data_IF_670615405691
#
_entry.id   IF_670615405691
#
_cell.length_a   1.000
_cell.length_b   1.000
_cell.length_c   1.000
_cell.angle_alpha   90.00
_cell.angle_beta   90.00
_cell.angle_gamma   90.00
#
_symmetry.space_group_name_H-M   'P 1'
#
loop_
_entity.id
_entity.type
_entity.pdbx_description
1 polymer ?
#
# COMPACT_ATOMS: atom_id res chain seq x y z
N UNK A 1 15.63 -14.47 37.02
CA UNK A 1 14.66 -15.52 36.53
C UNK A 1 13.43 -14.90 36.32
N UNK A 2 13.37 -14.32 34.98
CA UNK A 2 12.47 -14.62 34.49
C UNK A 2 12.55 -14.62 32.71
N UNK A 3 11.86 -15.94 32.57
CA UNK A 3 11.68 -16.76 31.38
C UNK A 3 10.91 -15.86 30.91
N UNK A 4 10.86 -15.02 29.99
CA UNK A 4 9.84 -14.31 29.05
C UNK A 4 9.99 -15.59 27.67
N UNK A 5 8.62 -16.07 27.62
CA UNK A 5 8.48 -17.29 27.29
C UNK A 5 7.69 -16.24 25.68
N UNK A 6 9.58 -16.34 25.08
CA UNK A 6 8.91 -16.25 23.14
C UNK A 6 8.24 -17.17 22.67
N UNK A 7 6.90 -16.68 21.82
CA UNK A 7 6.04 -17.43 21.32
C UNK A 7 6.86 -18.74 20.69
N UNK A 8 6.61 -19.42 21.08
CA UNK A 8 7.12 -21.15 20.47
C UNK A 8 6.35 -21.11 19.06
N UNK A 9 6.71 -20.18 17.81
CA UNK A 9 5.63 -20.56 17.05
C UNK A 9 6.11 -20.94 15.66
N UNK A 10 5.24 -22.15 15.54
CA UNK A 10 5.65 -23.03 14.67
C UNK A 10 5.46 -22.51 12.83
N UNK A 11 5.22 -21.56 12.73
CA UNK A 11 5.18 -21.19 11.13
C UNK A 11 6.21 -19.93 10.65
N UNK A 12 6.79 -19.52 11.42
CA UNK A 12 8.17 -18.16 11.54
C UNK A 12 7.13 -17.05 11.04
N UNK A 13 5.87 -16.75 11.64
CA UNK A 13 4.97 -15.77 11.04
C UNK A 13 4.88 -15.03 12.32
N UNK A 14 4.80 -13.70 12.79
CA UNK A 14 4.72 -12.80 13.66
C UNK A 14 3.29 -12.15 13.15
N UNK A 15 2.08 -12.06 14.58
CA UNK A 15 1.23 -11.47 13.90
C UNK A 15 1.07 -10.47 15.44
N UNK A 16 -0.10 -9.11 14.23
CA UNK A 16 -0.08 -8.25 15.04
C UNK A 16 -1.40 -7.75 15.09
N UNK A 17 -1.97 -7.25 15.72
CA UNK A 17 -3.35 -5.68 15.12
C UNK A 17 -3.05 -4.54 15.70
N UNK A 18 -3.68 -4.34 14.73
CA UNK A 18 -4.02 -2.79 14.88
C UNK A 18 -5.65 -2.40 15.18
N UNK A 19 -5.80 -1.60 15.98
CA UNK A 19 -7.31 -1.75 16.52
C UNK A 19 -7.51 -0.28 15.65
N UNK A 20 -8.98 -0.01 15.17
CA UNK A 20 -9.02 1.05 14.57
C UNK A 20 -10.48 1.38 14.88
N UNK A 21 -10.85 2.64 15.37
CA UNK A 21 -12.06 3.11 15.71
C UNK A 21 -13.49 2.89 14.90
N UNK A 22 -13.02 3.23 13.55
CA UNK A 22 -14.06 3.08 12.23
C UNK A 22 -13.24 2.37 11.01
N UNK A 23 -14.06 2.05 10.12
CA UNK A 23 -14.04 2.11 8.81
C UNK A 23 -12.86 2.86 8.17
N UNK A 24 -13.49 4.06 8.13
CA UNK A 24 -12.99 5.82 8.06
C UNK A 24 -11.74 6.06 8.31
N UNK A 25 -11.68 5.58 9.48
CA UNK A 25 -9.85 5.94 9.93
C UNK A 25 -8.87 5.37 9.86
N UNK A 26 -9.31 3.75 9.09
CA UNK A 26 -8.27 2.74 8.39
C UNK A 26 -7.10 3.35 8.02
N UNK A 27 -7.75 4.09 6.67
CA UNK A 27 -6.34 4.84 5.67
C UNK A 27 -5.67 5.72 6.30
N UNK A 28 -5.96 6.62 7.28
CA UNK A 28 -5.30 7.17 7.77
C UNK A 28 -4.57 6.68 8.47
N UNK A 29 -4.83 5.54 9.63
CA UNK A 29 -4.26 5.08 10.85
C UNK A 29 -3.21 4.19 9.87
N UNK A 30 -3.08 3.28 8.83
CA UNK A 30 -2.68 2.71 7.87
C UNK A 30 -1.62 3.35 7.58
N UNK A 31 -1.44 4.10 6.72
CA UNK A 31 -0.82 5.50 6.04
C UNK A 31 0.37 6.06 7.46
N UNK A 32 -0.52 6.56 8.46
CA UNK A 32 0.87 7.12 9.54
C UNK A 32 0.97 6.06 10.29
N UNK A 33 0.95 4.79 9.90
CA UNK A 33 1.71 2.97 10.51
C UNK A 33 2.98 3.22 9.68
N UNK A 34 2.61 3.18 8.53
CA UNK A 34 3.80 3.28 8.09
C UNK A 34 4.66 4.04 7.22
N UNK A 35 4.22 5.24 7.64
CA UNK A 35 5.60 5.93 8.07
C UNK A 35 6.31 6.44 8.76
N UNK A 36 5.70 5.62 9.76
CA UNK A 36 6.50 5.61 11.10
C UNK A 36 7.26 4.51 11.21
N UNK A 37 7.21 3.78 10.19
CA UNK A 37 8.52 2.62 10.23
C UNK A 37 9.63 3.22 9.85
N UNK A 38 10.81 2.39 10.64
CA UNK A 38 12.32 3.73 10.51
C UNK A 38 12.67 3.06 9.04
N UNK A 39 13.79 4.01 8.42
CA UNK A 39 14.46 3.36 7.40
C UNK A 39 14.66 2.02 7.53
N UNK A 40 15.25 1.40 8.46
CA UNK A 40 16.06 0.02 8.47
C UNK A 40 15.03 -0.90 7.99
N UNK A 41 13.88 -0.64 8.43
CA UNK A 41 12.90 -1.47 8.30
C UNK A 41 11.56 -1.37 6.75
N UNK A 42 12.08 -0.32 6.85
CA UNK A 42 11.68 0.12 4.70
C UNK A 42 11.59 -1.12 4.23
N UNK A 43 11.30 -2.40 4.05
CA UNK A 43 11.16 -3.28 3.10
C UNK A 43 9.95 -3.01 1.94
N UNK A 44 10.36 -3.65 1.17
CA UNK A 44 8.57 -4.05 0.45
C UNK A 44 7.69 -4.95 1.02
N UNK A 45 6.81 -4.19 1.11
CA UNK A 45 5.12 -5.11 1.65
C UNK A 45 3.99 -5.07 1.18
N UNK A 46 3.04 -5.96 1.45
CA UNK A 46 1.97 -5.94 0.34
C UNK A 46 0.78 -5.52 1.29
N UNK A 47 -0.39 -5.30 1.73
CA UNK A 47 -1.83 -4.98 1.15
C UNK A 47 -2.60 -5.54 0.83
N UNK A 48 -3.79 -6.33 1.80
CA UNK A 48 -4.59 -7.27 0.65
C UNK A 48 -5.88 -6.93 1.47
N UNK A 49 -6.74 -6.52 0.49
CA UNK A 49 -8.25 -6.06 0.49
C UNK A 49 -8.88 -6.81 0.16
N UNK A 50 -10.35 -7.13 0.96
CA UNK A 50 -11.16 -7.47 0.36
C UNK A 50 -12.22 -7.15 -1.06
N UNK A 51 -12.22 -6.35 -1.36
CA UNK A 51 -12.84 -5.40 -2.01
C UNK A 51 -12.27 -4.62 -3.32
N UNK A 52 -12.67 -4.31 -4.50
CA UNK A 52 -12.01 -3.41 -5.31
C UNK A 52 -11.89 -1.99 -4.97
N UNK A 53 -13.00 -1.69 -4.22
CA UNK A 53 -13.37 -0.23 -3.76
C UNK A 53 -12.45 0.54 -2.61
N UNK A 54 -12.25 -0.99 -1.61
CA UNK A 54 -10.98 -0.59 -0.62
C UNK A 54 -9.48 -0.60 -1.24
N UNK A 55 -9.33 -1.48 -2.27
CA UNK A 55 -8.00 -1.03 -2.69
C UNK A 55 -7.70 0.07 -3.41
N UNK A 56 -8.47 1.14 -4.52
CA UNK A 56 -8.63 1.72 -4.98
C UNK A 56 -8.72 3.23 -4.28
N UNK A 57 -9.42 3.28 -3.46
CA UNK A 57 -9.00 4.00 -1.77
C UNK A 57 -7.78 4.39 -1.38
N UNK A 58 -6.83 3.15 -1.29
CA UNK A 58 -6.11 2.66 -0.80
C UNK A 58 -4.87 3.13 -1.52
N UNK A 59 -4.88 2.94 -2.78
CA UNK A 59 -3.87 3.15 -3.44
C UNK A 59 -4.32 4.49 -4.05
N UNK A 60 -5.50 5.73 -4.06
CA UNK A 60 -5.02 6.67 -4.42
C UNK A 60 -4.57 7.94 -2.73
N UNK A 61 -4.53 7.07 -1.54
CA UNK A 61 -4.14 7.71 -0.53
C UNK A 61 -2.79 7.46 -0.27
N UNK A 62 -2.16 6.32 -0.38
CA UNK A 62 -0.96 6.12 -0.86
C UNK A 62 -0.22 6.73 -2.11
N UNK A 63 -0.82 6.89 -2.94
CA UNK A 63 -0.18 7.78 -3.92
C UNK A 63 0.00 9.17 -3.44
N UNK A 64 -1.10 9.84 -3.21
CA UNK A 64 -0.97 11.07 -2.43
C UNK A 64 0.21 11.53 -1.23
N UNK A 65 0.37 10.70 -0.37
CA UNK A 65 1.61 10.70 0.69
C UNK A 65 2.96 11.20 -0.30
N UNK A 66 3.03 10.60 -1.36
CA UNK A 66 4.53 10.38 -2.20
C UNK A 66 5.45 9.77 -1.27
N UNK A 67 5.44 8.79 -0.22
CA UNK A 67 6.72 8.11 0.51
C UNK A 67 6.32 6.53 -0.61
N UNK A 68 5.48 6.49 -1.28
CA UNK A 68 5.40 4.67 -1.64
C UNK A 68 5.03 4.64 -2.93
N UNK A 69 6.30 3.73 -3.64
CA UNK A 69 5.73 3.27 -4.96
C UNK A 69 4.84 1.95 -4.66
N UNK A 70 3.62 2.35 -5.31
CA UNK A 70 2.28 1.33 -5.70
C UNK A 70 2.21 0.88 -6.31
N UNK A 71 2.48 -0.67 -6.71
CA UNK A 71 1.50 -1.84 -7.73
C UNK A 71 0.18 -2.16 -7.56
N UNK A 72 -0.71 -2.32 -8.25
CA UNK A 72 -2.50 -2.47 -7.54
C UNK A 72 -2.20 -3.64 -7.90
N UNK A 73 -2.66 -4.86 -8.26
CA UNK A 73 -3.39 -5.90 -8.68
C UNK A 73 -5.10 -5.96 -7.81
N UNK A 74 -5.99 -6.11 -9.10
CA UNK A 74 -6.81 -6.45 -9.23
C UNK A 74 -8.06 -7.17 -10.31
N UNK A 75 -9.12 -7.62 -10.44
CA UNK A 75 -9.84 -8.16 -11.26
C UNK A 75 -10.11 -7.54 -12.59
N UNK A 76 -9.99 -6.68 -12.60
CA UNK A 76 -10.21 -5.71 -14.28
C UNK A 76 -8.20 -6.26 -14.47
N UNK A 77 -7.25 -6.50 -13.78
CA UNK A 77 -6.32 -6.79 -15.35
C UNK A 77 -6.28 -8.40 -15.65
N UNK A 78 -5.66 -8.24 -17.52
CA UNK A 78 -5.50 -9.61 -18.08
C UNK A 78 -4.62 -10.23 -16.81
N UNK A 79 -4.27 -11.16 -17.76
CA UNK A 79 -3.59 -12.25 -16.85
C UNK A 79 -2.33 -11.81 -17.19
N UNK A 80 -1.87 -11.48 -18.06
CA UNK A 80 -0.32 -10.66 -18.93
C UNK A 80 0.00 -9.33 -18.00
N UNK A 81 -1.06 -8.17 -17.86
CA UNK A 81 -1.06 -7.17 -16.91
C UNK A 81 -0.91 -7.27 -15.90
N UNK A 82 -1.21 -8.70 -15.07
CA UNK A 82 -1.09 -9.28 -13.43
C UNK A 82 0.65 -9.53 -13.85
N UNK A 83 0.50 -10.35 -14.53
CA UNK A 83 2.11 -10.94 -14.27
C UNK A 83 3.28 -10.03 -14.57
N UNK A 84 3.18 -8.91 -15.37
CA UNK A 84 4.15 -7.69 -15.84
C UNK A 84 4.13 -6.97 -14.63
N UNK A 85 2.93 -6.62 -13.52
CA UNK A 85 2.90 -6.10 -12.70
C UNK A 85 3.72 -6.77 -11.23
N UNK A 86 3.59 -7.88 -11.63
CA UNK A 86 3.75 -8.64 -10.37
C UNK A 86 5.61 -8.84 -10.65
N UNK A 87 5.73 -8.97 -11.77
CA UNK A 87 7.39 -9.57 -12.36
C UNK A 87 8.28 -8.07 -11.89
N UNK A 88 7.47 -6.63 -12.49
CA UNK A 88 7.86 -5.27 -12.15
C UNK A 88 8.29 -5.14 -10.29
N UNK A 89 7.37 -5.46 -9.88
CA UNK A 89 7.38 -5.62 -8.20
C UNK A 89 8.48 -6.26 -7.32
N UNK A 90 8.50 -7.37 -8.10
CA UNK A 90 9.85 -8.77 -7.46
C UNK A 90 11.32 -7.97 -8.22
N UNK A 91 10.97 -7.29 -9.29
CA UNK A 91 12.59 -6.76 -9.86
C UNK A 91 12.67 -5.20 -8.63
N UNK A 92 11.57 -4.50 -8.40
CA UNK A 92 11.65 -3.41 -7.60
C UNK A 92 12.92 -4.30 -5.60
N UNK A 93 11.94 -5.43 -5.63
CA UNK A 93 12.69 -6.40 -4.50
C UNK A 93 14.20 -6.43 -4.65
N UNK A 94 14.51 -6.81 -5.74
CA UNK A 94 15.75 -7.22 -6.15
C UNK A 94 16.77 -6.30 -5.94
N UNK A 95 16.75 -5.48 -6.79
CA UNK A 95 16.85 -3.85 -6.74
C UNK A 95 16.96 -3.59 -5.24
N UNK A 96 17.71 -4.08 -4.40
CA UNK A 96 17.59 -2.43 -3.08
C UNK A 96 17.99 -1.51 -3.06
N UNK A 97 16.58 -0.82 -3.27
CA UNK A 97 16.80 1.23 -3.51
C UNK A 97 18.47 1.54 -3.29
N UNK A 98 19.18 1.46 -4.62
CA UNK A 98 20.50 1.93 -4.66
C UNK A 98 20.35 2.99 -6.32
N UNK A 99 20.84 3.90 -6.45
CA UNK A 99 20.01 4.50 -6.35
C UNK A 99 20.08 4.39 -8.30
N UNK A 100 19.56 5.27 -9.43
CA UNK A 100 19.49 5.47 -10.60
C UNK A 100 18.34 4.12 -10.92
N UNK A 101 16.97 4.78 -11.65
CA UNK A 101 16.41 4.11 -12.76
C UNK A 101 15.34 5.63 -13.35
N UNK A 102 15.93 6.04 -14.14
CA UNK A 102 15.05 6.71 -14.46
C UNK A 102 14.52 6.29 -15.16
N UNK A 103 13.23 7.18 -15.36
CA UNK A 103 12.36 7.09 -16.23
C UNK A 103 11.52 5.89 -16.97
N UNK A 104 11.04 4.99 -15.69
CA UNK A 104 10.35 3.61 -15.66
C UNK A 104 9.61 2.99 -14.57
N UNK A 105 9.69 3.40 -13.25
CA UNK A 105 8.76 3.37 -12.39
C UNK A 105 7.43 4.09 -12.66
N UNK A 106 7.27 4.46 -13.26
CA UNK A 106 6.15 5.45 -13.33
C UNK A 106 5.16 4.65 -14.33
N UNK A 107 4.91 3.49 -14.88
CA UNK A 107 4.11 2.94 -15.97
C UNK A 107 3.21 1.63 -14.81
N UNK A 108 3.31 1.82 -14.43
CA UNK A 108 2.21 0.53 -13.75
C UNK A 108 0.80 1.24 -12.89
N UNK A 109 1.16 2.58 -12.42
CA UNK A 109 -0.16 3.14 -12.08
C UNK A 109 -0.47 3.84 -13.03
N UNK A 110 -0.73 4.00 -14.01
CA UNK A 110 -1.32 4.76 -16.00
C UNK A 110 -1.31 3.71 -15.94
N UNK A 111 -1.16 2.59 -16.52
CA UNK A 111 -2.02 1.27 -16.83
C UNK A 111 -3.70 0.98 -16.12
N UNK A 112 -3.45 0.97 -15.01
CA UNK A 112 -4.67 0.94 -14.35
C UNK A 112 -5.55 2.57 -13.91
N UNK A 113 -5.14 3.12 -14.35
CA UNK A 113 -6.20 4.83 -14.45
C UNK A 113 -6.81 5.31 -15.80
N UNK A 114 -7.00 4.29 -16.01
CA UNK A 114 -7.87 4.87 -17.29
C UNK A 114 -9.33 4.85 -16.97
N UNK A 115 -9.82 5.43 -15.63
CA UNK A 115 -10.88 6.13 -15.52
C UNK A 115 -11.69 6.44 -14.26
N UNK A 116 -10.91 7.20 -13.59
CA UNK A 116 -11.74 7.96 -12.23
C UNK A 116 -12.27 8.87 -12.62
N UNK A 117 -13.63 8.75 -12.84
CA UNK A 117 -14.96 9.56 -12.91
C UNK A 117 -15.53 9.19 -12.19
N UNK A 118 -15.72 10.54 -11.58
CA UNK A 118 -16.27 10.91 -9.77
C UNK A 118 -16.90 9.74 -9.22
N UNK A 119 -16.20 9.95 -8.41
CA UNK A 119 -16.19 9.84 -6.82
C UNK A 119 -17.41 11.19 -6.49
N UNK A 120 -18.26 11.61 -6.17
CA UNK A 120 -19.46 12.10 -6.48
C UNK A 120 -19.80 11.84 -4.85
N UNK A 121 -18.95 12.65 -3.91
CA UNK A 121 -18.93 12.49 -2.47
C UNK A 121 -21.03 13.29 -2.09
N UNK A 122 -22.02 12.31 -2.50
CA UNK A 122 -23.27 12.19 -2.09
C UNK A 122 -23.66 13.27 -0.83
N UNK A 123 -23.08 13.95 -0.22
CA UNK A 123 -23.64 14.67 0.86
C UNK A 123 -25.27 15.18 0.55
N UNK A 124 -26.11 14.44 1.26
CA UNK A 124 -27.63 15.09 1.80
C UNK A 124 -27.77 16.42 2.10
N UNK A 125 -28.07 17.51 1.52
CA UNK A 125 -28.50 18.38 2.25
C UNK A 125 -29.32 20.00 1.32
N UNK A 126 -30.73 19.75 1.48
CA UNK A 126 -31.47 20.80 0.77
C UNK A 126 -31.29 22.40 1.16
N UNK A 127 -31.69 22.83 0.37
CA UNK A 127 -31.47 24.54 0.79
C UNK A 127 -31.79 25.64 -0.82
N UNK A 128 -32.64 25.71 -0.94
CA UNK A 128 -32.71 26.82 -2.24
C UNK A 128 -32.27 28.17 -1.54
N UNK A 129 -31.49 28.59 -2.70
CA UNK A 129 -31.66 30.54 -2.76
C UNK A 129 -31.09 30.94 -4.01
N UNK A 130 -31.96 31.88 -4.95
CA UNK A 130 -31.92 32.41 -5.96
C UNK A 130 -30.58 33.79 -5.68
N UNK A 131 -30.41 34.09 -6.71
CA UNK A 131 -29.55 35.60 -7.23
C UNK A 131 -28.55 35.07 -7.66
N UNK A 132 -28.12 35.97 -9.33
CA UNK A 132 -28.62 37.16 -9.77
C UNK A 132 -27.74 37.52 -10.94
N UNK A 133 -28.31 37.97 -12.14
CA UNK A 133 -27.85 38.27 -12.84
C UNK A 133 -26.78 39.45 -12.64
N UNK A 134 -25.86 39.80 -13.56
CA UNK A 134 -25.57 40.97 -13.97
C UNK A 134 -24.31 40.60 -15.52
N UNK A 135 -24.68 41.10 -16.28
CA UNK A 135 -24.02 41.87 -17.93
C UNK A 135 -22.95 42.52 -17.72
N UNK A 136 -21.40 42.28 -18.61
CA UNK A 136 -20.58 42.99 -18.05
C UNK A 136 -20.01 43.11 -19.67
N UNK A 137 -20.49 43.64 -20.43
CA UNK A 137 -19.09 43.87 -21.86
C UNK A 137 -18.19 44.72 -21.77
N UNK A 138 -16.61 44.05 -22.62
CA UNK A 138 -15.82 45.21 -22.39
C UNK A 138 -14.74 44.88 -23.31
N UNK A 139 -14.47 45.74 -24.69
CA UNK A 139 -13.65 45.26 -26.02
C UNK A 139 -12.09 45.41 -25.44
N UNK A 140 -11.64 44.63 -26.52
CA UNK A 140 -10.38 44.87 -27.54
C UNK A 140 -9.56 45.61 -26.98
N UNK A 141 -7.97 45.37 -26.36
CA UNK A 141 -6.50 45.72 -27.76
C UNK A 141 -5.73 44.77 -27.62
N UNK A 142 -5.27 44.69 -28.33
CA UNK A 142 -4.02 44.01 -28.56
C UNK A 142 -2.50 44.81 -27.81
N UNK A 143 -1.33 43.30 -27.41
CA UNK A 143 0.24 43.77 -26.87
C UNK A 143 0.11 42.75 -27.35
N UNK A 144 1.79 42.97 -27.62
CA UNK A 144 2.68 42.22 -28.59
C UNK A 144 3.06 40.84 -27.88
N UNK A 145 3.49 39.58 -28.65
CA UNK A 145 3.95 38.74 -28.34
C UNK A 145 5.70 38.87 -28.14
N UNK A 146 6.34 39.21 -27.27
CA UNK A 146 7.51 39.04 -26.45
C UNK A 146 8.07 37.99 -26.32
N UNK A 147 8.77 37.46 -27.05
CA UNK A 147 9.30 36.15 -27.07
C UNK A 147 10.33 35.71 -26.05
N UNK A 148 10.59 34.76 -25.19
CA UNK A 148 11.28 34.86 -24.29
C UNK A 148 12.50 34.63 -24.71
N UNK A 149 13.26 35.59 -24.03
CA UNK A 149 14.55 35.61 -24.06
C UNK A 149 15.76 34.59 -23.51
N UNK A 150 16.76 34.14 -23.93
CA UNK A 150 17.53 33.20 -23.37
C UNK A 150 17.83 33.32 -22.04
N UNK A 151 17.58 32.59 -20.75
CA UNK A 151 17.64 33.34 -19.43
C UNK A 151 19.62 32.00 -19.42
N UNK A 152 19.44 33.22 -18.13
CA UNK A 152 21.72 32.64 -18.05
C UNK A 152 21.46 31.23 -17.92
N UNK A 153 22.56 30.30 -18.47
CA UNK A 153 22.82 29.10 -18.69
C UNK A 153 22.89 28.39 -17.42
N UNK A 154 21.94 27.19 -17.12
CA UNK A 154 22.38 26.03 -16.40
C UNK A 154 23.13 25.55 -16.12
N UNK A 155 24.61 26.03 -15.18
CA UNK A 155 26.08 25.28 -15.09
C UNK A 155 25.75 23.74 -14.47
N UNK A 156 26.49 22.69 -14.39
CA UNK A 156 26.19 21.41 -14.58
C UNK A 156 26.58 21.61 -12.85
N UNK A 157 25.74 20.56 -12.67
CA UNK A 157 25.49 20.34 -11.38
C UNK A 157 24.47 20.27 -9.67
N UNK A 158 23.56 21.01 -10.42
CA UNK A 158 21.95 20.68 -9.07
C UNK A 158 21.40 19.50 -9.36
N UNK A 159 22.01 18.70 -8.62
CA UNK A 159 21.94 17.36 -8.60
C UNK A 159 20.65 17.89 -7.25
N UNK A 160 19.31 17.65 -7.62
CA UNK A 160 18.30 18.10 -6.73
C UNK A 160 18.47 17.16 -5.26
N UNK A 161 18.19 17.15 -4.27
CA UNK A 161 18.37 16.77 -2.77
C UNK A 161 18.06 14.65 -3.12
N UNK A 162 18.88 14.30 -3.01
CA UNK A 162 18.55 12.79 -3.12
C UNK A 162 17.66 11.94 -2.78
N UNK A 163 16.21 11.91 -3.46
CA UNK A 163 15.51 11.58 -3.33
C UNK A 163 15.61 10.18 -2.70
N UNK A 164 14.39 10.45 -1.38
CA UNK A 164 13.85 9.50 -0.66
C UNK A 164 13.60 8.13 -1.20
N UNK A 165 14.30 7.18 -0.78
CA UNK A 165 13.76 5.97 -1.53
C UNK A 165 12.32 5.58 -0.84
N UNK A 166 11.87 5.80 -2.01
CA UNK A 166 9.91 5.40 -1.94
C UNK A 166 10.08 3.85 -1.30
N UNK A 167 8.99 3.31 -0.52
CA UNK A 167 8.85 2.10 0.11
C UNK A 167 7.92 1.62 -1.06
N UNK A 168 8.68 0.54 -1.69
CA UNK A 168 7.28 -0.26 -2.40
C UNK A 168 6.57 -1.34 -1.97
N UNK A 169 5.17 -0.93 -1.92
CA UNK A 169 3.79 -1.27 -1.82
C UNK A 169 3.04 -2.31 -3.01
N UNK A 170 2.85 -3.58 -2.75
CA UNK A 170 2.04 -4.59 -3.31
C UNK A 170 0.87 -4.19 -2.90
N UNK A 171 0.02 -3.51 -3.67
CA UNK A 171 -1.73 -3.52 -2.98
C UNK A 171 -2.67 -5.07 -4.00
N UNK A 172 -3.39 -5.29 -3.44
CA UNK A 172 -4.01 -6.50 -3.74
C UNK A 172 -5.20 -7.44 -3.19
N UNK A 173 -5.85 -7.96 -4.34
CA UNK A 173 -7.72 -8.18 -4.05
C UNK A 173 -7.26 -9.61 -3.67
N UNK A 174 -8.14 -10.31 -2.73
CA UNK A 174 -8.08 -11.54 -2.64
C UNK A 174 -8.38 -12.34 -3.73
N UNK A 175 -9.31 -12.19 -4.58
CA UNK A 175 -9.80 -12.55 -6.18
C UNK A 175 -8.33 -13.15 -6.50
N UNK A 176 -7.62 -11.92 -6.85
CA UNK A 176 -6.33 -11.39 -7.60
C UNK A 176 -5.51 -12.37 -7.29
N UNK A 177 -5.13 -13.15 -5.89
CA UNK A 177 -3.94 -13.88 -5.23
C UNK A 177 -4.73 -15.40 -6.02
N UNK A 178 -5.93 -15.92 -6.45
CA UNK A 178 -5.88 -17.22 -6.73
C UNK A 178 -5.27 -17.06 -8.36
N UNK A 179 -4.94 -15.94 -8.89
CA UNK A 179 -4.73 -15.73 -10.25
C UNK A 179 -3.37 -14.85 -10.92
N UNK A 180 -2.63 -15.21 -9.55
CA UNK A 180 -1.51 -14.52 -9.70
C UNK A 180 -0.50 -15.93 -10.19
N UNK A 181 0.53 -15.48 -11.40
CA UNK A 181 1.04 -16.76 -12.24
C UNK A 181 2.00 -17.46 -10.98
N UNK A 182 1.65 -18.74 -10.99
CA UNK A 182 2.82 -19.57 -10.00
C UNK A 182 3.99 -19.04 -10.07
N UNK A 183 4.90 -19.26 -10.99
CA UNK A 183 6.22 -19.03 -11.45
C UNK A 183 6.97 -17.86 -10.87
N UNK A 184 5.92 -16.76 -10.33
CA UNK A 184 6.36 -15.47 -9.74
C UNK A 184 6.31 -15.66 -8.35
N UNK A 185 5.63 -16.72 -7.52
CA UNK A 185 5.21 -16.82 -6.54
C UNK A 185 6.76 -17.90 -5.92
N UNK A 186 6.72 -17.50 -4.48
CA UNK A 186 6.44 -16.51 -3.51
C UNK A 186 7.21 -15.04 -4.02
N UNK A 187 6.56 -14.33 -3.39
CA UNK A 187 7.22 -12.83 -3.72
C UNK A 187 7.88 -12.24 -2.66
N UNK A 188 8.03 -12.88 -1.18
CA UNK A 188 9.15 -13.01 -0.43
C UNK A 188 8.94 -11.24 0.18
N UNK A 189 7.97 -11.31 0.31
CA UNK A 189 7.56 -9.51 1.29
C UNK A 189 8.30 -9.77 2.71
N UNK A 190 8.37 -8.76 3.80
CA UNK A 190 8.82 -9.18 5.16
C UNK A 190 7.57 -8.93 5.93
N UNK A 191 6.45 -7.97 5.34
CA UNK A 191 5.60 -7.40 6.21
C UNK A 191 4.07 -7.60 4.98
N UNK A 192 3.19 -7.81 5.51
CA UNK A 192 1.66 -8.18 5.24
C UNK A 192 0.97 -7.08 6.05
N UNK A 193 0.16 -6.23 5.67
CA UNK A 193 -0.52 -5.34 6.03
C UNK A 193 -2.69 -6.25 5.73
N UNK A 194 -3.32 -6.72 6.31
CA UNK A 194 -4.38 -7.37 6.26
C UNK A 194 -5.59 -5.92 6.52
N UNK A 195 -5.85 -5.33 5.51
CA UNK A 195 -6.58 -3.94 5.86
C UNK A 195 -8.17 -4.30 6.07
N UNK A 196 -8.75 -5.65 5.36
CA UNK A 196 -9.53 -6.15 5.73
C UNK A 196 -9.29 -7.68 5.81
N UNK A 197 -9.64 -7.80 7.34
CA UNK A 197 -9.53 -9.30 7.56
C UNK A 197 -10.41 -10.61 6.60
N UNK A 198 -9.50 -11.74 6.45
CA UNK A 198 -9.52 -12.50 5.55
C UNK A 198 -10.98 -13.43 6.16
N UNK A 199 -11.64 -13.57 5.36
CA UNK A 199 -13.15 -14.15 6.14
C UNK A 199 -13.18 -15.74 6.20
N UNK A 200 -12.10 -16.35 5.51
CA UNK A 200 -11.39 -17.63 6.02
C UNK A 200 -10.57 -17.90 5.75
N UNK A 201 -10.12 -19.26 6.57
CA UNK A 201 -8.70 -19.95 6.58
C UNK A 201 -8.17 -20.27 5.39
N UNK A 202 -8.76 -20.51 4.23
CA UNK A 202 -8.72 -20.74 2.67
C UNK A 202 -8.09 -19.50 2.19
N UNK A 203 -8.33 -18.63 2.73
CA UNK A 203 -8.13 -16.70 1.72
C UNK A 203 -6.69 -16.52 2.58
N UNK A 204 -6.72 -16.44 4.01
CA UNK A 204 -6.00 -15.92 4.88
C UNK A 204 -4.00 -17.23 4.85
N UNK A 205 -4.62 -18.39 4.93
CA UNK A 205 -3.46 -19.26 4.01
C UNK A 205 -3.44 -18.51 2.45
N UNK A 206 -3.98 -18.59 2.00
CA UNK A 206 -3.27 -17.93 0.26
C UNK A 206 -2.78 -17.07 0.75
N UNK A 207 -2.91 -16.02 1.34
CA UNK A 207 -2.00 -14.27 1.69
C UNK A 207 -1.01 -14.75 2.16
N UNK A 208 -0.70 -15.70 3.11
CA UNK A 208 0.55 -15.54 3.90
C UNK A 208 1.24 -16.88 2.79
N UNK A 209 0.59 -17.80 2.01
CA UNK A 209 1.78 -18.48 1.25
C UNK A 209 2.70 -17.71 0.08
N UNK A 210 0.99 -17.16 -0.40
CA UNK A 210 1.57 -16.28 -1.60
C UNK A 210 3.29 -15.19 -1.40
N UNK A 211 2.97 -14.60 -0.34
CA UNK A 211 3.26 -13.66 -0.16
C UNK A 211 5.09 -13.39 0.71
N UNK A 212 4.56 -14.83 1.80
CA UNK A 212 6.08 -14.96 2.46
C UNK A 212 6.72 -15.95 2.03
N UNK A 213 5.68 -17.11 1.25
CA UNK A 213 6.39 -18.07 0.67
C UNK A 213 6.51 -19.60 1.71
N UNK A 214 7.31 -20.76 1.24
CA UNK A 214 7.16 -21.67 2.59
C UNK A 214 7.73 -21.36 3.65
N UNK A 215 7.57 -22.57 4.45
CA UNK A 215 8.52 -22.13 6.02
C UNK A 215 9.97 -22.00 5.72
N UNK A 216 10.54 -22.65 4.87
CA UNK A 216 12.10 -22.31 4.34
C UNK A 216 12.36 -21.15 4.28
N UNK A 217 11.45 -19.93 3.09
CA UNK A 217 11.55 -18.83 2.77
C UNK A 217 11.48 -17.90 4.13
N UNK A 218 10.70 -18.39 5.02
CA UNK A 218 10.00 -17.96 6.40
C UNK A 218 11.17 -17.65 7.54
N UNK A 219 12.18 -18.73 7.16
CA UNK A 219 13.36 -18.84 7.83
C UNK A 219 14.34 -17.82 8.06
N UNK A 220 14.54 -17.34 6.62
CA UNK A 220 15.32 -16.64 6.54
C UNK A 220 15.04 -14.91 6.77
N UNK A 221 14.07 -14.66 6.98
CA UNK A 221 13.67 -13.08 7.26
C UNK A 221 12.29 -13.40 8.32
N UNK A 222 12.16 -12.37 9.11
CA UNK A 222 11.20 -12.17 10.21
C UNK A 222 9.73 -11.76 9.06
N UNK A 223 8.96 -12.35 8.98
CA UNK A 223 7.76 -12.40 8.59
C UNK A 223 6.82 -11.59 9.72
N UNK A 224 6.00 -10.49 9.27
CA UNK A 224 5.27 -10.03 10.21
C UNK A 224 3.92 -10.09 9.22
N UNK A 225 2.45 -9.94 10.27
CA UNK A 225 1.36 -9.95 9.40
C UNK A 225 0.76 -8.59 10.40
N UNK A 226 -0.17 -7.89 10.11
CA UNK A 226 -0.72 -6.78 10.82
C UNK A 226 -1.92 -6.53 10.43
N UNK A 227 -3.18 -7.00 11.29
CA UNK A 227 -4.59 -7.03 10.99
C UNK A 227 -5.14 -5.60 11.67
N UNK A 228 -5.66 -5.38 10.30
CA UNK A 228 -6.67 -3.78 10.55
C UNK A 228 -7.85 -4.03 11.69
N UNK A 229 -8.37 -3.81 12.34
CA UNK A 229 -9.22 -4.31 13.63
C UNK A 229 -10.44 -3.29 13.88
N UNK A 230 -11.13 -3.24 12.92
CA UNK A 230 -12.18 -2.50 13.40
C UNK A 230 -13.47 -2.28 14.88
N UNK A 231 -13.45 -1.28 15.22
CA UNK A 231 -14.51 -1.69 16.20
C UNK A 231 -15.91 -2.06 15.78
N UNK A 232 -15.70 -3.01 16.56
CA UNK A 232 -17.33 -3.70 16.09
C UNK A 232 -17.07 -5.58 15.29
N UNK A 233 -15.59 -5.42 14.74
CA UNK A 233 -15.36 -6.83 14.42
C UNK A 233 -14.72 -7.59 14.80
N UNK A 234 -14.72 -7.73 16.22
CA UNK A 234 -14.29 -8.47 17.56
C UNK A 234 -14.00 -10.19 17.19
N UNK A 235 -16.20 -10.48 16.54
CA UNK A 235 -15.85 -11.77 16.06
C UNK A 235 -14.88 -12.59 15.15
N UNK A 236 -15.03 -11.53 13.81
CA UNK A 236 -14.32 -11.86 12.86
C UNK A 236 -13.01 -11.30 12.97
N UNK A 237 -12.60 -10.99 14.27
CA UNK A 237 -10.74 -11.11 15.17
C UNK A 237 -10.48 -12.38 15.21
N UNK A 238 -11.61 -12.79 15.96
CA UNK A 238 -11.68 -14.11 16.93
C UNK A 238 -11.43 -15.70 16.01
N UNK A 239 -12.03 -14.93 14.98
CA UNK A 239 -12.39 -16.08 13.87
C UNK A 239 -10.76 -16.62 13.44
N UNK A 240 -10.16 -15.29 13.22
CA UNK A 240 -8.95 -14.94 12.92
C UNK A 240 -7.78 -15.51 13.18
N UNK A 241 -7.82 -15.56 14.83
CA UNK A 241 -7.15 -16.23 15.50
C UNK A 241 -6.98 -17.33 15.44
N UNK A 242 -8.72 -17.93 15.77
CA UNK A 242 -8.49 -19.43 15.27
C UNK A 242 -7.85 -20.07 14.05
N UNK A 243 -7.64 -19.20 13.07
CA UNK A 243 -6.81 -19.98 11.57
C UNK A 243 -5.37 -19.19 11.93
N UNK A 244 -4.86 -18.23 12.89
CA UNK A 244 -3.34 -17.99 12.91
C UNK A 244 -3.10 -19.18 13.52
N UNK A 245 -1.30 -19.48 13.10
CA UNK A 245 -0.66 -20.54 13.87
C UNK A 245 0.60 -20.09 15.13
N UNK A 246 -0.12 -18.52 15.25
CA UNK A 246 0.90 -18.10 16.31
C UNK A 246 -0.12 -17.17 17.25
N UNK A 247 -0.16 -16.63 18.05
CA UNK A 247 -0.93 -15.59 18.81
C UNK A 247 -0.60 -14.46 18.52
N UNK A 248 -1.97 -13.64 18.12
CA UNK A 248 -2.09 -12.41 17.78
C UNK A 248 -1.90 -11.05 18.18
N UNK A 249 -1.04 -10.70 18.52
CA UNK A 249 -0.40 -9.73 20.12
C UNK A 249 -0.60 -7.87 19.32
N UNK A 250 -0.95 -7.24 20.52
CA UNK A 250 -1.06 -6.77 20.26
C UNK A 250 0.06 -5.63 19.30
N UNK A 251 -0.85 -4.56 18.88
CA UNK A 251 0.87 -3.57 18.27
C UNK A 251 1.70 -2.83 19.05
N UNK A 252 2.86 -3.30 19.27
CA UNK A 252 3.81 -2.58 20.09
C UNK A 252 4.25 -1.03 20.12
N UNK A 253 4.27 -0.62 21.23
CA UNK A 253 4.23 1.17 21.51
C UNK A 253 5.56 1.50 20.26
N UNK A 254 6.48 0.66 19.77
CA UNK A 254 7.36 1.10 18.78
C UNK A 254 7.45 0.06 17.98
N UNK A 255 7.12 0.47 16.41
CA UNK A 255 6.65 -0.47 15.40
C UNK A 255 8.07 -1.13 14.85
N UNK A 256 9.11 -0.72 15.34
CA UNK A 256 10.70 -1.64 14.95
C UNK A 256 10.80 -2.73 15.69
N UNK A 257 10.10 -2.69 17.00
CA UNK A 257 10.22 -3.79 17.86
C UNK A 257 9.38 -5.39 17.54
N UNK A 258 8.55 -5.13 16.39
CA UNK A 258 7.96 -5.97 15.48
C UNK A 258 8.97 -6.81 14.73
N UNK A 259 9.79 -6.14 14.38
CA UNK A 259 11.21 -6.51 13.65
C UNK A 259 12.49 -7.16 13.64
N UNK A 260 12.85 -6.82 15.22
CA UNK A 260 13.36 -7.27 15.99
C UNK A 260 13.47 -8.86 16.63
N UNK A 261 14.68 -9.60 16.09
CA UNK A 261 14.85 -11.15 16.17
C UNK A 261 15.58 -11.04 17.73
N UNK A 262 14.42 -11.28 18.48
CA UNK A 262 15.14 -11.18 19.96
C UNK A 262 15.55 -13.24 19.87
#
# INVERSE_FOLDING_TARGET
MMAECGPSGSAGVWHYYAAVGNRGAKLTTLVELLQALPAACRRPLAICCSARDSLDNLVYWLLRSRSFAVTAIHSDLTDKERELALASFKRGLAVGTAGNLGVGGVAAAELAGGRLDRYDAGGSGGGRERAGLVDGAGSSSGGGWAGPGPGPGLGPGQQGPPGEALVSVLAVTDVCLKALPKELLPLGVSLLVEFDLPPSKEVYSRRVSALFGSGKDRRSQRCVVIDMVEAGAIGAFRTLEGFAASPVMEMPVRVEDMFVQQ
#
